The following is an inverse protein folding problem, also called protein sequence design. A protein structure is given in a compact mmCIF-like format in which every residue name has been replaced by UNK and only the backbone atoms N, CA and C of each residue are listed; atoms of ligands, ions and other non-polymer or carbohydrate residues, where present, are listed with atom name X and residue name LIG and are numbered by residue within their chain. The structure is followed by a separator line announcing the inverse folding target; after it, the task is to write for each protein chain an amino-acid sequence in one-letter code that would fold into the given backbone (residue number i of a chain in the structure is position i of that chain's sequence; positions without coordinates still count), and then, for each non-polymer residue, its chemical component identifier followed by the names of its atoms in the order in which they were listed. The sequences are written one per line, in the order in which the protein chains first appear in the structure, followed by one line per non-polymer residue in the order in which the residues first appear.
data_IF_031845095041
#
_entry.id   IF_031845095041
#
_cell.length_a   1.000
_cell.length_b   1.000
_cell.length_c   1.000
_cell.angle_alpha   90.00
_cell.angle_beta   90.00
_cell.angle_gamma   90.00
#
_symmetry.space_group_name_H-M   'P 1'
#
loop_
_entity.id
_entity.type
_entity.pdbx_description
1 polymer ?
#
# COMPACT_ATOMS: atom_id res chain seq x y z
N UNK A 1 -2.15 -22.22 -26.52
CA UNK A 1 -2.05 -21.76 -25.27
C UNK A 1 -1.06 -20.57 -24.85
N UNK A 2 -1.47 -19.71 -24.60
CA UNK A 2 -0.19 -18.61 -23.88
C UNK A 2 -0.38 -18.77 -22.88
N UNK A 3 1.02 -19.34 -22.39
CA UNK A 3 1.50 -19.80 -21.06
C UNK A 3 1.37 -18.69 -19.96
N UNK A 4 1.20 -20.00 -18.56
CA UNK A 4 0.89 -19.42 -17.13
C UNK A 4 1.24 -17.70 -17.12
N UNK A 5 3.08 -17.72 -17.41
CA UNK A 5 3.70 -16.69 -17.22
C UNK A 5 3.61 -15.58 -18.04
N UNK A 6 3.24 -15.70 -19.63
CA UNK A 6 3.01 -14.41 -20.42
C UNK A 6 1.11 -13.57 -19.52
N UNK A 7 0.78 -14.51 -19.05
CA UNK A 7 -0.38 -14.38 -18.70
C UNK A 7 -0.82 -13.41 -17.24
N UNK A 8 0.70 -13.82 -16.59
CA UNK A 8 0.91 -12.86 -15.14
C UNK A 8 1.97 -12.46 -14.80
N UNK A 9 2.64 -11.68 -16.51
CA UNK A 9 3.66 -11.44 -16.30
C UNK A 9 4.46 -10.18 -15.24
N UNK A 10 3.28 -9.34 -15.52
CA UNK A 10 2.84 -7.65 -14.60
C UNK A 10 3.39 -8.31 -12.89
N UNK A 11 2.72 -8.92 -12.46
CA UNK A 11 2.36 -9.34 -11.30
C UNK A 11 3.62 -10.09 -10.73
N UNK A 12 4.00 -11.03 -11.75
CA UNK A 12 5.61 -11.79 -11.39
C UNK A 12 6.69 -11.11 -11.16
N UNK A 13 6.74 -10.16 -12.28
CA UNK A 13 8.02 -8.94 -11.95
C UNK A 13 8.21 -8.04 -11.37
N UNK A 14 7.17 -7.60 -10.50
CA UNK A 14 6.88 -6.66 -9.28
C UNK A 14 6.83 -7.87 -8.35
N UNK A 15 6.84 -9.18 -8.34
CA UNK A 15 7.15 -10.10 -7.05
C UNK A 15 8.42 -10.45 -7.08
N UNK A 16 9.03 -10.69 -8.57
CA UNK A 16 10.42 -10.71 -8.28
C UNK A 16 11.70 -9.62 -7.56
N UNK A 17 10.85 -8.41 -8.46
CA UNK A 17 11.42 -6.99 -8.30
C UNK A 17 11.22 -6.82 -6.41
N UNK A 18 10.35 -7.05 -5.64
CA UNK A 18 10.18 -6.86 -4.11
C UNK A 18 11.20 -7.98 -3.55
N UNK A 19 11.07 -9.16 -3.89
CA UNK A 19 12.09 -10.02 -3.36
C UNK A 19 13.56 -9.74 -3.47
N UNK A 20 14.14 -9.06 -4.59
CA UNK A 20 15.15 -8.32 -4.66
C UNK A 20 15.04 -7.49 -3.98
N UNK A 21 14.28 -6.51 -3.78
CA UNK A 21 14.54 -5.51 -2.85
C UNK A 21 14.76 -5.51 -1.22
N UNK A 22 13.41 -7.08 -1.03
CA UNK A 22 13.48 -7.28 0.35
C UNK A 22 15.76 -8.17 0.42
N UNK A 23 15.85 -8.50 -0.22
CA UNK A 23 17.40 -9.39 -0.07
C UNK A 23 18.64 -8.50 0.41
N UNK A 24 17.92 -7.29 -0.96
CA UNK A 24 19.19 -5.97 -1.01
C UNK A 24 19.16 -5.33 0.44
N UNK A 25 17.83 -4.87 0.95
CA UNK A 25 17.38 -4.40 2.11
C UNK A 25 18.38 -5.33 3.48
N UNK A 26 17.78 -6.85 3.41
CA UNK A 26 18.03 -7.74 4.43
C UNK A 26 19.65 -7.32 4.61
N UNK A 27 20.65 -7.69 3.48
CA UNK A 27 21.90 -7.19 3.48
C UNK A 27 22.26 -6.17 4.14
N UNK A 28 21.63 -5.05 3.44
CA UNK A 28 22.31 -4.00 3.73
C UNK A 28 22.33 -3.50 5.35
N UNK A 29 20.81 -3.59 5.44
CA UNK A 29 20.12 -3.23 6.84
C UNK A 29 21.00 -4.36 7.94
N UNK A 30 21.22 -5.48 7.85
CA UNK A 30 22.13 -6.18 8.20
C UNK A 30 23.59 -5.84 8.89
N UNK A 31 24.08 -5.18 7.83
CA UNK A 31 25.97 -4.83 8.12
C UNK A 31 25.49 -3.55 9.31
N UNK A 32 24.53 -2.70 8.15
CA UNK A 32 24.30 -1.61 9.05
C UNK A 32 24.36 -1.43 10.84
N UNK A 33 23.08 -2.80 10.36
CA UNK A 33 22.91 -2.75 12.49
C UNK A 33 24.17 -3.47 13.19
N UNK A 34 24.87 -4.01 12.88
CA UNK A 34 26.21 -4.70 12.88
C UNK A 34 27.33 -3.38 13.35
N UNK A 35 27.47 -2.85 12.05
CA UNK A 35 28.37 -1.81 12.46
C UNK A 35 27.71 -0.73 13.64
N UNK A 36 26.18 -0.08 13.68
CA UNK A 36 25.96 0.50 14.84
C UNK A 36 26.35 -0.36 16.55
N UNK A 37 26.33 -1.71 15.99
CA UNK A 37 26.64 -2.94 17.47
C UNK A 37 28.42 -2.71 17.78
N UNK A 38 28.79 -2.45 16.74
CA UNK A 38 30.47 -2.61 16.84
C UNK A 38 31.07 -0.84 17.23
N UNK A 39 29.91 0.01 16.62
CA UNK A 39 30.56 1.61 16.87
C UNK A 39 30.19 1.76 18.60
N UNK A 40 29.21 0.70 19.35
CA UNK A 40 28.51 0.94 20.68
C UNK A 40 29.28 -0.11 21.71
N UNK A 41 30.42 -0.93 20.76
CA UNK A 41 31.12 -2.08 21.92
C UNK A 41 29.73 -2.99 22.37
N UNK A 42 29.02 -3.40 21.22
CA UNK A 42 27.74 -4.53 21.51
C UNK A 42 28.64 -5.41 20.35
N UNK A 43 27.93 -6.75 20.90
CA UNK A 43 27.77 -8.15 20.08
C UNK A 43 27.42 -7.77 18.77
N UNK A 44 27.92 -8.12 18.04
CA UNK A 44 27.42 -8.80 16.70
C UNK A 44 26.20 -9.76 16.10
N UNK A 45 25.21 -9.60 15.56
CA UNK A 45 24.34 -10.70 15.44
C UNK A 45 24.62 -11.45 13.61
N UNK A 46 24.38 -12.53 13.58
CA UNK A 46 23.65 -13.07 12.44
C UNK A 46 22.86 -12.82 11.52
N UNK A 47 22.79 -12.90 10.15
CA UNK A 47 21.76 -12.58 9.35
C UNK A 47 20.34 -13.20 9.66
N UNK A 48 20.14 -14.15 10.02
CA UNK A 48 19.12 -15.05 10.75
C UNK A 48 18.74 -14.36 11.85
N UNK A 49 19.47 -13.90 12.74
CA UNK A 49 19.07 -12.95 13.82
C UNK A 49 18.31 -11.93 13.75
N UNK A 50 19.07 -11.20 13.15
CA UNK A 50 18.61 -9.95 12.17
C UNK A 50 17.38 -9.69 11.55
N UNK A 51 17.04 -11.22 10.33
CA UNK A 51 15.88 -11.06 9.60
C UNK A 51 14.56 -11.56 10.90
N UNK A 52 14.51 -12.07 12.14
CA UNK A 52 13.80 -12.23 12.97
C UNK A 52 13.93 -10.90 14.05
N UNK A 53 14.53 -10.43 13.78
CA UNK A 53 14.29 -8.87 15.26
C UNK A 53 13.27 -7.74 14.48
N UNK A 54 13.06 -7.03 15.78
CA UNK A 54 12.15 -5.74 15.86
C UNK A 54 12.53 -5.17 14.94
N UNK A 55 14.13 -4.68 14.71
CA UNK A 55 14.73 -3.61 14.22
C UNK A 55 14.17 -3.67 12.27
N UNK A 56 14.29 -5.24 11.67
CA UNK A 56 13.59 -5.67 10.74
C UNK A 56 12.19 -5.68 10.16
N UNK A 57 11.63 -6.13 11.20
CA UNK A 57 10.42 -5.78 10.89
C UNK A 57 9.75 -4.61 11.33
N UNK A 58 10.57 -3.62 12.01
CA UNK A 58 9.11 -2.19 12.20
C UNK A 58 9.94 -1.62 10.90
N UNK A 59 10.89 -2.01 9.87
CA UNK A 59 10.95 -1.05 8.45
C UNK A 59 10.17 -1.82 7.60
N UNK A 60 10.25 -3.15 7.52
CA UNK A 60 9.14 -3.70 6.54
C UNK A 60 7.47 -3.12 6.89
N UNK A 61 7.44 -3.10 8.22
CA UNK A 61 6.21 -3.06 8.75
C UNK A 61 5.73 -1.32 7.69
N UNK A 62 6.87 -0.29 8.04
CA UNK A 62 6.67 1.16 7.89
C UNK A 62 6.03 1.39 6.50
N UNK A 63 6.79 0.84 5.70
CA UNK A 63 6.74 0.70 4.46
C UNK A 63 5.60 -0.10 3.76
N UNK A 64 5.65 -1.27 4.23
CA UNK A 64 4.03 -2.01 3.39
C UNK A 64 2.68 -0.88 4.48
N UNK A 65 2.55 -0.07 5.19
CA UNK A 65 1.41 0.47 5.69
C UNK A 65 1.28 1.43 5.09
N UNK A 66 2.26 2.27 4.41
CA UNK A 66 1.57 3.70 3.67
C UNK A 66 1.23 2.77 2.59
N UNK A 67 2.16 1.94 1.89
CA UNK A 67 1.36 1.68 0.43
C UNK A 67 0.01 1.21 0.28
N UNK A 68 -0.28 0.14 1.78
CA UNK A 68 -1.51 -0.15 1.62
C UNK A 68 -2.59 0.75 2.39
N UNK A 69 -2.16 1.56 3.04
CA UNK A 69 -3.50 2.73 3.26
C UNK A 69 -3.06 3.60 2.17
N UNK A 70 -2.31 3.97 0.95
CA UNK A 70 -2.29 4.44 0.05
C UNK A 70 -3.81 3.84 -1.16
N UNK A 71 -3.52 2.80 -1.06
CA UNK A 71 -4.22 2.18 -1.90
C UNK A 71 -5.92 1.89 -1.51
N UNK A 72 -5.70 1.51 -0.36
CA UNK A 72 -7.14 1.59 0.82
C UNK A 72 -7.97 2.97 0.05
N UNK A 73 -7.22 4.28 0.22
CA UNK A 73 -8.05 5.80 0.51
C UNK A 73 -8.07 5.72 -0.79
N UNK A 74 -7.09 5.38 -1.75
CA UNK A 74 -7.30 5.13 -3.17
C UNK A 74 -9.12 4.64 -3.44
N UNK A 75 -8.74 3.50 -3.63
CA UNK A 75 -10.24 3.12 -4.04
C UNK A 75 -10.98 3.15 -3.10
N UNK A 76 -11.15 3.83 -2.17
CA UNK A 76 -12.35 4.62 -0.80
C UNK A 76 -12.78 5.76 -1.90
N UNK A 77 -11.46 7.02 -2.18
CA UNK A 77 -12.23 7.82 -1.91
C UNK A 77 -12.16 8.72 -3.42
N UNK A 78 -11.66 7.65 -4.24
CA UNK A 78 -12.05 7.96 -5.78
C UNK A 78 -13.59 7.60 -6.26
N UNK A 79 -14.15 6.88 -5.62
CA UNK A 79 -16.07 6.97 -5.61
C UNK A 79 -16.42 7.90 -5.97
N UNK A 80 -15.58 9.24 -4.40
CA UNK A 80 -16.56 10.35 -4.49
C UNK A 80 -16.17 11.47 -4.75
N UNK A 81 -14.39 11.60 -4.61
CA UNK A 81 -13.98 12.53 -5.26
C UNK A 81 -13.21 12.60 -7.04
N UNK A 82 -13.62 13.49 -7.68
CA UNK A 82 -13.90 13.67 -9.03
C UNK A 82 -12.47 14.78 -9.17
N UNK A 83 -11.54 14.79 -10.26
CA UNK A 83 -10.65 15.61 -10.46
C UNK A 83 -10.44 15.51 -12.45
N UNK A 84 -11.21 16.51 -12.55
CA UNK A 84 -12.08 16.72 -14.00
C UNK A 84 -10.41 16.58 -14.90
N UNK A 85 -10.38 15.61 -16.24
CA UNK A 85 -8.92 15.88 -17.18
C UNK A 85 -8.51 14.25 -16.59
N UNK A 86 -8.27 14.28 -15.67
CA UNK A 86 -7.48 12.89 -14.28
C UNK A 86 -8.04 11.84 -15.42
N UNK A 87 -7.19 10.66 -15.76
CA UNK A 87 -7.70 9.09 -16.04
C UNK A 87 -8.07 8.49 -14.92
N UNK A 88 -7.61 8.63 -13.66
CA UNK A 88 -7.44 8.08 -12.72
C UNK A 88 -8.92 8.52 -11.72
N UNK A 89 -9.70 9.49 -12.43
CA UNK A 89 -11.11 10.18 -11.91
C UNK A 89 -12.30 9.75 -12.90
N UNK A 90 -13.21 9.48 -11.75
CA UNK A 90 -14.22 9.16 -12.69
C UNK A 90 -15.07 11.09 -13.66
N UNK A 91 -15.98 10.76 -14.23
CA UNK A 91 -16.43 12.43 -14.90
C UNK A 91 -16.91 12.83 -13.58
N UNK A 92 -16.72 14.29 -14.26
CA UNK A 92 -18.17 15.12 -12.94
C UNK A 92 -19.23 14.38 -13.40
N UNK A 93 -20.09 14.38 -12.37
CA UNK A 93 -21.55 14.33 -12.65
C UNK A 93 -21.78 12.24 -12.34
N UNK A 94 -21.26 11.65 -11.90
CA UNK A 94 -20.39 10.07 -12.15
C UNK A 94 -20.05 9.55 -10.70
N UNK A 95 -20.30 10.56 -9.46
CA UNK A 95 -19.70 10.01 -8.34
C UNK A 95 -20.86 9.12 -7.82
N UNK A 96 -20.26 8.57 -6.80
CA UNK A 96 -20.28 7.41 -6.32
C UNK A 96 -20.44 6.03 -6.68
N UNK A 97 -21.62 5.07 -6.33
CA UNK A 97 -21.08 3.82 -6.40
C UNK A 97 -21.51 2.90 -7.34
N UNK A 98 -22.37 3.99 -8.75
CA UNK A 98 -22.66 3.51 -9.59
C UNK A 98 -23.74 2.77 -9.44
N UNK A 99 -24.83 2.34 -10.21
CA UNK A 99 -26.25 1.55 -9.99
C UNK A 99 -26.16 -0.17 -10.33
N UNK A 100 -26.58 -1.06 -8.90
CA UNK A 100 -26.42 -2.37 -9.75
C UNK A 100 -26.72 -2.75 -11.42
N UNK A 101 -27.25 -2.30 -12.18
CA UNK A 101 -26.87 -2.65 -13.82
C UNK A 101 -25.60 -2.30 -13.95
N UNK A 102 -25.03 -0.89 -14.05
CA UNK A 102 -23.45 -0.49 -14.00
C UNK A 102 -22.49 -1.39 -13.28
N UNK A 103 -22.90 -1.89 -12.13
CA UNK A 103 -21.91 -2.94 -11.60
C UNK A 103 -22.19 -4.49 -12.11
N UNK A 104 -23.30 -5.00 -12.75
CA UNK A 104 -23.34 -5.80 -13.45
C UNK A 104 -23.51 -7.17 -12.11
N UNK A 105 -24.76 -6.18 -11.05
CA UNK A 105 -24.88 -7.11 -9.60
C UNK A 105 -26.20 -7.93 -9.03
N UNK A 106 -26.54 -8.71 -8.52
CA UNK A 106 -27.92 -9.33 -8.35
C UNK A 106 -28.75 -9.81 -9.36
N UNK A 107 -29.38 -9.04 -10.02
CA UNK A 107 -30.76 -9.49 -11.68
C UNK A 107 -30.04 -8.98 -12.09
N UNK A 108 -28.65 -8.14 -12.17
CA UNK A 108 -27.70 -7.98 -13.77
C UNK A 108 -26.37 -8.70 -13.80
N UNK A 109 -26.55 -9.46 -12.65
CA UNK A 109 -25.72 -10.60 -12.94
C UNK A 109 -25.53 -11.63 -14.15
N UNK A 110 -24.33 -11.49 -14.98
CA UNK A 110 -24.34 -12.45 -15.96
C UNK A 110 -23.95 -14.23 -16.23
N UNK A 111 -24.02 -14.73 -17.04
CA UNK A 111 -22.83 -15.92 -16.04
C UNK A 111 -21.22 -15.91 -16.29
N UNK A 112 -21.10 -15.31 -16.72
CA UNK A 112 -19.36 -14.31 -16.05
C UNK A 112 -19.27 -13.66 -15.25
N UNK A 113 -20.51 -13.42 -14.65
CA UNK A 113 -20.15 -12.61 -13.19
C UNK A 113 -20.06 -13.68 -12.11
N UNK A 114 -18.89 -13.23 -10.85
CA UNK A 114 -18.66 -13.95 -10.02
C UNK A 114 -19.71 -14.46 -8.65
N UNK A 115 -19.90 -15.77 -8.55
CA UNK A 115 -20.83 -16.20 -7.79
C UNK A 115 -21.58 -14.89 -6.46
N UNK A 116 -20.73 -14.57 -5.81
CA UNK A 116 -20.78 -13.27 -5.42
C UNK A 116 -21.45 -12.33 -5.27
N UNK A 117 -21.62 -11.62 -6.35
CA UNK A 117 -22.00 -10.98 -7.25
C UNK A 117 -23.20 -10.91 -7.35
N UNK A 118 -23.88 -12.04 -7.89
CA UNK A 118 -25.17 -12.47 -8.26
C UNK A 118 -25.97 -12.79 -7.17
N UNK A 119 -25.17 -12.95 -5.95
CA UNK A 119 -25.94 -13.14 -4.42
C UNK A 119 -26.65 -12.55 -3.74
N UNK A 120 -27.43 -12.84 -3.39
CA UNK A 120 -27.91 -11.52 -2.34
C UNK A 120 -27.34 -11.26 -0.92
N UNK A 121 -27.87 -10.37 -0.05
CA UNK A 121 -27.65 -9.94 1.35
C UNK A 121 -26.24 -9.39 1.69
N UNK A 122 -25.17 -9.84 2.65
CA UNK A 122 -24.53 -10.10 2.83
C UNK A 122 -23.38 -10.31 1.84
N UNK A 123 -23.47 -11.98 1.64
CA UNK A 123 -22.24 -11.57 0.41
C UNK A 123 -21.77 -11.37 -0.39
N UNK A 124 -22.95 -10.15 -1.23
CA UNK A 124 -22.93 -9.14 -2.13
C UNK A 124 -21.66 -8.04 -1.77
N UNK A 125 -22.68 -7.71 -0.53
CA UNK A 125 -21.78 -6.69 0.24
C UNK A 125 -20.33 -6.58 0.21
N UNK A 126 -19.91 -8.15 1.07
CA UNK A 126 -18.50 -8.05 1.57
C UNK A 126 -17.70 -8.40 -0.11
N UNK A 127 -18.13 -9.38 -1.44
CA UNK A 127 -18.05 -9.08 -2.43
C UNK A 127 -17.17 -7.61 -3.13
N UNK A 128 -18.42 -6.99 -2.85
CA UNK A 128 -18.61 -5.60 -3.89
C UNK A 128 -17.60 -5.09 -3.19
N UNK A 129 -17.26 -5.22 -1.87
CA UNK A 129 -16.32 -3.85 -1.05
C UNK A 129 -14.60 -4.89 -0.66
N UNK A 130 -14.49 -5.85 -0.94
CA UNK A 130 -13.73 -7.04 -0.80
C UNK A 130 -12.10 -6.33 -1.24
N UNK A 131 -11.77 -5.88 -2.23
CA UNK A 131 -10.41 -5.30 -2.65
C UNK A 131 -10.44 -4.13 -1.60
N UNK A 132 -10.82 -2.88 -0.67
CA UNK A 132 -11.02 -1.62 -0.33
C UNK A 132 -10.96 -2.91 1.26
N UNK A 133 -11.65 -3.83 1.95
CA UNK A 133 -11.65 -4.44 2.56
C UNK A 133 -9.84 -5.36 3.30
N UNK A 134 -9.83 -5.88 1.88
CA UNK A 134 -8.23 -6.40 2.04
C UNK A 134 -7.54 -5.67 2.23
N UNK A 135 -7.23 -4.55 0.93
CA UNK A 135 -6.13 -3.41 1.36
C UNK A 135 -6.48 -2.29 2.77
N UNK A 136 -7.74 -2.17 3.43
CA UNK A 136 -7.35 -1.70 5.10
C UNK A 136 -7.55 -2.44 6.15
N UNK A 137 -7.34 -4.07 6.22
CA UNK A 137 -7.15 -5.22 6.74
C UNK A 137 -6.11 -4.82 6.65
N UNK A 138 -4.53 -5.34 5.28
CA UNK A 138 -3.65 -5.64 5.78
C UNK A 138 -2.89 -4.21 6.08
N UNK A 139 -3.27 -2.81 5.88
CA UNK A 139 -2.98 -1.59 6.38
C UNK A 139 -3.24 -1.76 7.73
N UNK A 140 -4.09 -2.29 8.63
CA UNK A 140 -4.06 -2.17 9.98
C UNK A 140 -3.40 -2.96 10.20
N UNK A 141 -3.10 -4.26 10.01
CA UNK A 141 -2.09 -5.55 10.08
C UNK A 141 -0.58 -5.03 10.41
N UNK A 142 -0.70 -4.33 9.02
CA UNK A 142 0.99 -3.90 9.13
C UNK A 142 1.44 -2.49 10.07
N UNK A 143 0.63 -1.83 10.25
CA UNK A 143 0.23 -0.21 11.25
C UNK A 143 -0.02 -1.32 12.47
N UNK A 144 -0.47 -2.09 12.98
CA UNK A 144 0.05 -2.74 14.54
C UNK A 144 1.21 -3.36 14.36
N UNK A 145 1.83 -4.04 13.26
CA UNK A 145 2.50 -4.70 13.58
C UNK A 145 4.37 -3.86 13.52
N UNK A 146 4.48 -2.58 12.87
CA UNK A 146 4.79 -1.57 12.82
C UNK A 146 4.91 -0.95 14.62
N UNK A 147 3.70 -0.79 14.81
CA UNK A 147 3.63 -0.19 16.20
C UNK A 147 4.33 -1.30 17.48
N UNK A 148 4.00 -2.78 17.48
CA UNK A 148 4.58 -3.41 18.20
C UNK A 148 6.32 -3.72 18.04
N UNK A 149 6.65 -3.82 16.81
CA UNK A 149 8.14 -4.17 16.48
C UNK A 149 8.92 -2.75 16.67
N UNK A 150 7.87 -1.42 16.54
CA UNK A 150 8.50 -0.02 16.41
C UNK A 150 9.20 0.05 18.15
N UNK A 151 7.86 0.03 18.55
CA UNK A 151 7.72 0.08 20.39
C UNK A 151 9.38 -0.97 21.32
N UNK A 152 9.20 -2.39 20.59
CA UNK A 152 10.16 -3.17 20.60
C UNK A 152 11.59 -2.56 20.58
N UNK A 153 11.72 -2.09 19.32
CA UNK A 153 13.18 -1.64 19.17
C UNK A 153 13.67 -0.20 19.69
N UNK A 154 12.71 0.54 19.59
CA UNK A 154 12.52 1.76 20.76
C UNK A 154 13.07 1.43 22.02
N UNK A 155 12.42 0.38 22.97
CA UNK A 155 12.75 0.24 24.28
C UNK A 155 13.93 -0.56 24.33
N UNK A 156 14.22 -1.00 23.29
CA UNK A 156 15.57 -1.31 23.31
C UNK A 156 16.63 -0.34 22.88
N UNK A 157 16.74 0.82 22.41
CA UNK A 157 17.51 1.74 22.37
C UNK A 157 17.27 2.97 24.07
N UNK A 158 15.95 2.83 24.18
CA UNK A 158 15.73 3.38 26.16
C UNK A 158 16.73 2.49 26.90
N UNK A 159 17.08 1.30 26.77
CA UNK A 159 17.72 0.42 27.60
C UNK A 159 18.93 0.71 27.59
N UNK A 160 19.80 0.42 26.21
CA UNK A 160 21.08 1.20 25.86
C UNK A 160 21.17 2.00 26.33
N UNK A 161 20.33 3.22 26.47
CA UNK A 161 20.36 4.31 27.27
C UNK A 161 20.64 4.84 28.92
N UNK A 162 20.38 3.26 29.83
CA UNK A 162 19.88 3.64 31.09
C UNK A 162 18.69 4.60 31.28
N UNK A 163 17.74 4.45 30.44
CA UNK A 163 16.08 4.54 30.75
C UNK A 163 15.34 3.40 30.65
N UNK A 164 13.89 4.03 31.29
CA UNK A 164 12.78 2.82 31.47
C UNK A 164 12.30 2.80 29.98
N UNK A 165 11.63 1.51 29.99
CA UNK A 165 10.85 0.76 28.83
C UNK A 165 9.32 1.88 28.76
N UNK A 166 9.20 1.88 28.12
CA UNK A 166 7.61 2.35 27.63
C UNK A 166 6.31 1.48 27.63
N UNK A 167 5.10 1.92 28.01
CA UNK A 167 4.35 0.97 27.68
C UNK A 167 3.92 1.29 26.18
N UNK A 168 3.21 0.37 25.62
CA UNK A 168 2.73 -0.07 23.48
C UNK A 168 1.67 1.82 23.71
N UNK A 169 0.80 1.51 25.17
CA UNK A 169 0.18 3.02 24.54
C UNK A 169 0.47 3.95 24.73
N UNK A 170 1.93 4.59 25.50
CA UNK A 170 2.84 5.31 25.46
C UNK A 170 3.66 5.73 24.42
N UNK A 171 4.08 4.90 23.85
CA UNK A 171 4.67 4.28 22.58
C UNK A 171 3.73 4.98 21.76
N UNK A 172 2.64 4.38 21.37
CA UNK A 172 1.81 4.88 20.33
C UNK A 172 1.24 6.56 20.27
N UNK A 173 1.64 6.85 21.41
CA UNK A 173 1.13 8.11 21.84
C UNK A 173 2.30 9.41 21.45
N UNK A 174 3.25 8.75 21.27
CA UNK A 174 4.71 9.55 20.97
C UNK A 174 5.14 10.10 19.98
N UNK A 175 5.72 11.60 20.02
CA UNK A 175 6.20 12.05 18.41
C UNK A 175 7.41 10.86 17.47
N UNK A 176 7.45 10.29 18.24
CA UNK A 176 8.55 9.02 17.34
C UNK A 176 7.55 8.68 16.32
N UNK A 177 6.27 7.49 17.15
CA UNK A 177 5.50 6.75 16.02
C UNK A 177 4.73 7.42 14.83
N UNK A 178 4.79 8.87 15.76
CA UNK A 178 3.94 9.27 14.69
C UNK A 178 4.59 10.24 13.52
N UNK A 179 6.06 10.59 13.94
CA UNK A 179 6.90 11.01 12.67
C UNK A 179 7.48 10.21 11.85
N UNK A 180 7.68 8.56 12.09
CA UNK A 180 7.71 7.40 11.36
C UNK A 180 6.44 7.07 10.25
N UNK A 181 5.31 7.31 11.57
CA UNK A 181 4.29 7.05 10.61
C UNK A 181 3.98 8.12 9.36
N UNK A 182 4.20 9.44 9.55
CA UNK A 182 3.45 10.75 8.99
C UNK A 182 4.30 10.55 8.00
N UNK A 183 5.83 10.86 8.06
CA UNK A 183 6.66 10.87 6.80
C UNK A 183 6.55 9.53 6.00
N UNK A 184 6.19 8.70 5.89
CA UNK A 184 5.83 7.33 5.44
C UNK A 184 4.39 7.87 4.47
N UNK A 185 3.67 8.17 5.17
CA UNK A 185 2.19 8.94 4.55
C UNK A 185 2.17 10.04 3.97
N UNK A 186 3.19 10.80 3.80
CA UNK A 186 3.23 11.93 3.34
C UNK A 186 3.57 11.60 1.88
N UNK A 187 5.19 10.73 1.83
CA UNK A 187 5.73 10.31 0.88
C UNK A 187 4.52 9.47 -0.75
N UNK A 188 4.12 8.90 0.09
CA UNK A 188 2.42 8.41 -0.65
C UNK A 188 1.66 9.16 -1.08
N UNK A 189 0.82 10.09 -0.66
CA UNK A 189 0.24 11.15 -0.71
C UNK A 189 0.84 12.35 -1.92
N UNK A 190 2.00 12.35 -1.58
CA UNK A 190 2.58 13.07 -2.53
C UNK A 190 2.68 12.16 -4.23
N UNK A 191 2.51 11.06 -3.79
CA UNK A 191 3.16 10.16 -5.17
C UNK A 191 1.46 10.15 -5.90
N UNK A 192 0.49 9.49 -5.63
CA UNK A 192 -0.90 9.26 -5.65
C UNK A 192 -1.35 11.28 -6.46
N UNK A 193 -1.06 12.53 -5.60
CA UNK A 193 -1.48 13.34 -6.15
C UNK A 193 -0.51 13.70 -7.23
N UNK A 194 0.55 13.63 -7.27
CA UNK A 194 0.98 13.47 -8.57
C UNK A 194 0.69 13.12 -9.91
N UNK A 195 0.47 11.60 -9.62
CA UNK A 195 0.12 10.58 -10.44
C UNK A 195 -1.37 11.03 -11.01
N UNK A 196 -2.38 11.93 -10.10
CA UNK A 196 -3.46 12.11 -10.17
C UNK A 196 -3.40 13.62 -11.33
N UNK A 197 -2.28 14.45 -10.64
CA UNK A 197 -2.49 15.99 -11.88
C UNK A 197 -1.34 15.17 -12.95
N UNK A 198 -0.36 14.92 -12.97
CA UNK A 198 0.66 14.71 -14.00
C UNK A 198 -0.06 13.80 -15.08
N UNK A 199 -0.52 12.77 -14.63
CA UNK A 199 -1.71 12.12 -15.92
C UNK A 199 -2.58 12.70 -16.31
N UNK A 200 -3.08 14.44 -16.34
CA UNK A 200 -3.95 14.70 -17.38
C UNK A 200 -3.43 15.66 -18.31
N UNK A 201 -1.86 15.57 -18.01
CA UNK A 201 -1.13 16.35 -19.32
C UNK A 201 0.02 15.71 -19.81
N UNK A 202 1.03 14.73 -18.94
CA UNK A 202 1.95 13.84 -19.24
C UNK A 202 1.23 12.39 -20.09
N UNK A 203 1.82 12.00 -20.82
CA UNK A 203 1.40 11.18 -21.46
C UNK A 203 2.54 9.79 -22.09
N UNK A 204 2.32 8.60 -21.50
CA UNK A 204 2.94 7.18 -22.12
C UNK A 204 2.47 7.08 -23.01
N UNK A 205 3.07 6.78 -24.05
CA UNK A 205 1.97 5.61 -25.20
C UNK A 205 1.84 4.23 -24.99
N UNK A 206 0.80 3.75 -24.89
CA UNK A 206 0.41 2.55 -24.78
C UNK A 206 0.31 2.25 -23.33
N UNK A 207 0.77 2.90 -22.28
CA UNK A 207 0.24 2.80 -20.62
C UNK A 207 -1.26 2.73 -20.55
N UNK A 208 -1.79 1.86 -19.34
CA UNK A 208 -2.81 2.28 -19.41
C UNK A 208 -3.20 3.45 -17.80
N UNK A 209 -1.76 3.72 -17.89
CA UNK A 209 -2.13 4.77 -16.32
C UNK A 209 -1.42 6.46 -17.42
N UNK A 210 -2.00 6.50 -18.23
CA UNK A 210 -2.21 7.42 -19.06
C UNK A 210 -3.11 7.54 -20.27
N UNK A 211 -3.77 8.85 -20.50
CA UNK A 211 -4.71 8.75 -21.46
C UNK A 211 -4.00 8.26 -22.99
N UNK A 212 -4.61 8.17 -23.98
CA UNK A 212 -4.49 8.49 -25.59
C UNK A 212 -3.59 9.29 -25.71
N UNK A 213 -2.66 9.26 -26.80
CA UNK A 213 -1.72 10.49 -26.68
C UNK A 213 -2.73 11.64 -27.52
N UNK A 214 -3.66 11.53 -28.22
CA UNK A 214 -4.08 12.30 -28.80
C UNK A 214 -5.50 13.17 -28.00
N UNK A 215 -5.51 12.34 -27.03
CA UNK A 215 -6.57 13.00 -26.01
C UNK A 215 -6.87 14.30 -25.60
N UNK A 216 -7.59 14.99 -25.45
CA UNK A 216 -7.34 16.74 -24.55
C UNK A 216 -7.21 16.56 -23.47
N UNK A 217 -6.44 17.50 -22.89
CA UNK A 217 -6.25 17.01 -21.26
C UNK A 217 -7.87 17.28 -20.64
N UNK A 218 -8.93 18.04 -21.41
CA UNK A 218 -9.96 17.80 -20.56
C UNK A 218 -11.16 16.60 -20.33
N UNK A 219 -10.84 15.47 -21.02
CA UNK A 219 -11.28 14.54 -20.75
C UNK A 219 -11.00 13.47 -19.85
N UNK A 220 -11.72 13.12 -18.83
CA UNK A 220 -12.19 12.50 -17.75
C UNK A 220 -12.01 11.09 -18.08
N UNK A 221 -11.63 10.23 -16.98
CA UNK A 221 -11.34 8.39 -17.39
C UNK A 221 -10.58 8.09 -18.58
N UNK A 222 -10.31 7.19 -18.65
CA UNK A 222 -10.14 6.18 -19.53
C UNK A 222 -11.03 5.93 -20.44
N UNK A 223 -11.03 6.30 -21.71
CA UNK A 223 -12.36 6.29 -22.34
C UNK A 223 -12.48 4.44 -23.03
N UNK A 224 -13.47 3.92 -22.41
CA UNK A 224 -13.72 2.86 -23.07
C UNK A 224 -15.24 3.10 -23.15
#
# INVERSE_FOLDING_TARGET
MRGFLRDNALTLFFLVALVLALVGQAISGWSMHNDEQLASAGATVSLLQYLTSSSFAVDIAENWQSEFLQFYLYVFVTVWLVQRGSPESKPPGKEGRETDEEQRVGAYATAESPRWAAAGGWRRAVFSRSLGIVMGVVFLLSWVGQSVAGRAAYNADQLASYQDPVTWVAYVASTEFWNRTLQNWQSEFLAVASMAAFSIYLRQRGSPESKPVGTSHAMTGIGG
#
